data_IF_410682942209
#
_entry.id   IF_410682942209
#
_cell.length_a   1.000
_cell.length_b   1.000
_cell.length_c   1.000
_cell.angle_alpha   90.00
_cell.angle_beta   90.00
_cell.angle_gamma   90.00
#
_symmetry.space_group_name_H-M   'P 1'
#
loop_
_entity.id
_entity.type
_entity.pdbx_description
1 polymer ?
#
# COMPACT_ATOMS: atom_id res chain seq x y z
N UNK A 1 31.19 11.37 11.82
CA UNK A 1 30.55 10.30 13.12
C UNK A 1 29.37 11.14 13.75
N UNK A 2 28.04 11.07 13.10
CA UNK A 2 26.68 11.40 13.67
C UNK A 2 25.79 10.80 12.84
N UNK A 3 24.76 10.31 13.53
CA UNK A 3 23.42 10.06 12.82
C UNK A 3 22.67 9.22 11.90
N UNK A 4 22.87 7.81 12.25
CA UNK A 4 22.46 6.43 11.70
C UNK A 4 21.42 5.95 12.88
N UNK A 5 21.44 6.49 14.40
CA UNK A 5 20.57 5.86 15.22
C UNK A 5 18.95 6.23 15.10
N UNK A 6 18.88 7.75 14.60
CA UNK A 6 17.43 7.45 14.97
C UNK A 6 15.92 7.33 13.64
N UNK A 7 17.14 6.59 12.62
CA UNK A 7 16.28 6.23 11.68
C UNK A 7 15.44 5.09 12.10
N UNK A 8 16.75 4.35 12.20
CA UNK A 8 16.43 2.66 12.72
C UNK A 8 15.34 2.65 13.98
N UNK A 9 15.44 2.95 15.00
CA UNK A 9 14.40 3.20 16.17
C UNK A 9 13.10 3.82 15.34
N UNK A 10 13.13 4.49 14.35
CA UNK A 10 11.50 5.04 13.94
C UNK A 10 11.26 4.05 12.99
N UNK A 11 11.98 3.31 12.49
CA UNK A 11 11.48 1.97 11.65
C UNK A 11 11.00 1.13 12.42
N UNK A 12 11.68 0.25 13.38
CA UNK A 12 11.30 -0.63 14.18
C UNK A 12 10.06 -0.49 15.13
N UNK A 13 10.25 1.01 15.46
CA UNK A 13 8.90 1.25 16.20
C UNK A 13 7.64 1.27 15.76
N UNK A 14 7.59 1.61 14.18
CA UNK A 14 6.31 1.71 12.95
C UNK A 14 6.32 0.33 12.64
N UNK A 15 6.86 -0.48 12.21
CA UNK A 15 6.44 -1.72 12.55
C UNK A 15 5.99 -2.75 13.53
N UNK A 16 6.38 -2.56 14.84
CA UNK A 16 5.85 -2.86 16.20
C UNK A 16 4.26 -2.36 16.37
N UNK A 17 4.10 -1.20 15.73
CA UNK A 17 2.71 -0.62 15.69
C UNK A 17 2.05 -1.31 14.75
N UNK A 18 2.58 -1.85 13.57
CA UNK A 18 1.59 -2.28 12.27
C UNK A 18 1.39 -3.43 12.58
N UNK A 19 2.25 -4.64 13.57
CA UNK A 19 2.12 -6.30 14.11
C UNK A 19 1.26 -5.90 15.26
N UNK A 20 1.28 -5.38 16.37
CA UNK A 20 0.71 -4.76 17.41
C UNK A 20 -0.95 -4.65 16.50
N UNK A 21 -1.15 -3.76 15.85
CA UNK A 21 -2.23 -3.72 15.23
C UNK A 21 -3.06 -4.54 14.31
N UNK A 22 -2.16 -4.79 13.43
CA UNK A 22 -2.72 -5.95 12.32
C UNK A 22 -3.39 -7.10 13.18
N UNK A 23 -2.28 -8.15 14.35
CA UNK A 23 -2.77 -9.02 15.79
C UNK A 23 -4.24 -8.81 15.94
N UNK A 24 -4.52 -7.81 15.70
CA UNK A 24 -6.08 -7.60 15.92
C UNK A 24 -6.94 -7.29 14.90
N UNK A 25 -7.10 -6.99 13.99
CA UNK A 25 -7.83 -6.74 12.90
C UNK A 25 -6.92 -7.00 11.53
N UNK A 26 -6.51 -8.12 11.17
CA UNK A 26 -5.58 -8.62 10.01
C UNK A 26 -5.74 -7.92 8.54
N UNK A 27 -6.39 -7.35 8.41
CA UNK A 27 -6.76 -6.60 7.20
C UNK A 27 -7.43 -5.39 7.39
N UNK A 28 -7.25 -4.66 8.18
CA UNK A 28 -7.62 -3.71 8.51
C UNK A 28 -7.15 -2.18 7.30
N UNK A 29 -7.96 -1.50 6.46
CA UNK A 29 -7.22 -1.03 5.65
C UNK A 29 -7.02 0.54 5.79
N UNK A 30 -7.08 1.19 6.93
CA UNK A 30 -6.45 2.27 7.33
C UNK A 30 -5.00 1.77 8.35
N UNK A 31 -4.83 0.74 8.88
CA UNK A 31 -3.92 0.62 9.62
C UNK A 31 -2.17 0.12 7.93
N UNK A 32 -2.88 -0.17 7.06
CA UNK A 32 -2.54 -1.05 6.28
C UNK A 32 -2.05 0.68 4.81
N UNK A 33 -2.95 1.52 4.82
CA UNK A 33 -3.09 2.96 4.47
C UNK A 33 -1.18 3.70 5.01
N UNK A 34 -1.78 3.36 6.30
CA UNK A 34 -0.42 4.57 6.95
C UNK A 34 0.96 3.65 7.03
N UNK A 35 0.85 2.26 6.91
CA UNK A 35 2.08 1.92 6.85
C UNK A 35 2.78 1.90 5.00
N UNK A 36 2.05 1.61 4.38
CA UNK A 36 2.07 2.01 2.87
C UNK A 36 2.54 3.66 2.79
N UNK A 37 2.49 4.33 3.40
CA UNK A 37 2.33 6.07 3.16
C UNK A 37 3.95 5.80 3.83
N UNK A 38 4.28 5.39 5.10
CA UNK A 38 5.32 5.50 6.10
C UNK A 38 6.55 4.77 4.79
N UNK A 39 6.07 3.58 3.84
CA UNK A 39 6.89 2.99 3.08
C UNK A 39 7.17 3.74 1.95
N UNK A 40 6.39 5.00 1.47
CA UNK A 40 6.89 5.49 0.51
C UNK A 40 8.21 6.68 0.30
N UNK A 41 8.62 6.71 -0.70
CA UNK A 41 10.25 7.71 -0.97
C UNK A 41 10.65 8.53 -0.41
N UNK A 42 9.02 9.62 0.13
CA UNK A 42 8.73 10.80 0.43
C UNK A 42 9.31 10.82 2.16
N UNK A 43 9.42 9.49 2.75
CA UNK A 43 9.62 9.41 4.44
C UNK A 43 10.61 8.57 4.44
N UNK A 44 11.59 8.07 3.74
CA UNK A 44 12.92 7.03 3.91
C UNK A 44 12.60 5.20 2.85
N UNK A 45 11.24 5.04 2.54
CA UNK A 45 11.32 3.94 1.45
C UNK A 45 12.00 4.13 0.69
N UNK A 46 11.25 3.11 -0.51
CA UNK A 46 11.38 2.92 -1.79
C UNK A 46 9.96 2.33 -2.58
N UNK A 47 10.03 2.82 -3.84
CA UNK A 47 9.18 2.88 -4.41
C UNK A 47 8.60 1.21 -4.75
N UNK A 48 9.77 0.55 -4.35
CA UNK A 48 9.80 -1.30 -4.63
C UNK A 48 9.20 -2.11 -3.43
N UNK A 49 9.93 -0.74 -2.29
CA UNK A 49 9.26 -1.30 -0.92
C UNK A 49 7.73 -1.45 -0.70
N UNK A 50 7.14 0.04 -1.06
CA UNK A 50 6.19 0.42 -1.15
C UNK A 50 5.13 -0.60 -2.32
N UNK A 51 5.55 -1.06 -2.98
CA UNK A 51 4.52 -1.79 -4.18
C UNK A 51 4.68 -2.92 -3.74
N UNK A 52 5.99 -3.88 -3.06
CA UNK A 52 6.01 -5.16 -2.67
C UNK A 52 5.15 -5.18 -1.70
N UNK A 53 5.44 -4.45 -0.67
CA UNK A 53 3.62 -4.44 0.93
C UNK A 53 2.57 -4.63 -0.17
N UNK A 54 2.42 -3.62 -0.76
CA UNK A 54 1.04 -3.14 -1.35
C UNK A 54 0.40 -4.60 -1.84
N UNK A 55 1.53 -5.42 -2.91
CA UNK A 55 1.29 -6.84 -3.23
C UNK A 55 0.88 -7.56 -2.90
N UNK A 56 2.02 -7.61 -1.37
CA UNK A 56 1.85 -8.98 -0.40
C UNK A 56 0.58 -9.22 0.39
N UNK A 57 0.02 -8.00 0.82
CA UNK A 57 -1.11 -7.09 1.25
C UNK A 57 -1.93 -7.84 1.38
N UNK A 58 -2.22 -7.83 -0.11
CA UNK A 58 -3.40 -8.16 -1.08
C UNK A 58 -3.37 -9.57 -1.40
N UNK A 59 -2.28 -10.31 -1.84
CA UNK A 59 -2.00 -11.94 -1.76
C UNK A 59 -2.11 -12.19 -0.87
N UNK A 60 -1.96 -12.62 0.42
CA UNK A 60 -2.52 -12.53 1.92
C UNK A 60 -3.43 -12.46 2.23
N UNK A 61 -4.27 -11.61 1.96
CA UNK A 61 -5.65 -11.26 1.99
C UNK A 61 -6.60 -12.20 1.57
N UNK A 62 -7.63 -12.69 2.29
CA UNK A 62 -9.00 -13.44 2.03
C UNK A 62 -9.61 -12.21 0.81
N UNK A 63 -9.94 -13.56 -0.27
CA UNK A 63 -10.88 -12.11 -1.22
C UNK A 63 -12.09 -11.93 -0.68
N UNK A 64 -12.67 -10.53 -1.11
CA UNK A 64 -13.30 -9.85 -0.54
C UNK A 64 -12.89 -8.75 0.62
N UNK A 65 -11.27 -9.25 0.80
CA UNK A 65 -10.70 -7.70 1.58
C UNK A 65 -10.89 -6.60 0.98
N UNK A 66 -10.59 -5.54 1.80
CA UNK A 66 -10.52 -4.03 1.05
C UNK A 66 -9.25 -4.10 0.96
N UNK A 67 -8.17 -4.89 0.83
CA UNK A 67 -6.65 -4.52 1.11
C UNK A 67 -6.36 -3.76 -0.27
N UNK A 68 -7.05 -4.69 -1.30
CA UNK A 68 -7.33 -4.39 -2.66
C UNK A 68 -6.63 -2.99 -3.05
N UNK A 69 -7.36 -1.70 -2.08
CA UNK A 69 -7.15 -0.55 -2.17
C UNK A 69 -5.80 -0.39 -2.51
N UNK A 70 -4.80 -0.99 -1.65
CA UNK A 70 -3.49 -0.52 -1.43
C UNK A 70 -2.50 -0.53 -2.64
N UNK A 71 -3.00 -1.49 -3.81
CA UNK A 71 -2.24 -1.18 -5.14
C UNK A 71 -3.03 -0.37 -5.77
N UNK A 72 -4.22 0.46 -5.27
CA UNK A 72 -4.11 1.98 -5.88
C UNK A 72 -4.07 2.72 -5.48
N UNK A 73 -3.48 3.02 -3.97
CA UNK A 73 -2.96 3.79 -3.43
C UNK A 73 -1.12 3.91 -3.91
N UNK A 74 -0.68 2.75 -3.95
CA UNK A 74 0.75 2.60 -4.50
C UNK A 74 0.80 3.38 -5.71
N UNK A 75 -0.13 3.23 -6.48
CA UNK A 75 -0.17 3.57 -7.97
C UNK A 75 -0.42 5.19 -7.85
N UNK A 76 -0.90 5.67 -7.07
CA UNK A 76 -1.56 6.77 -7.29
C UNK A 76 0.03 7.59 -6.70
N UNK A 77 0.51 7.25 -5.57
CA UNK A 77 1.62 7.81 -5.39
C UNK A 77 2.70 7.92 -6.05
N UNK A 78 2.97 6.92 -6.78
CA UNK A 78 3.78 7.03 -7.95
C UNK A 78 3.10 8.10 -8.88
N UNK A 79 2.08 8.41 -9.32
CA UNK A 79 1.22 9.05 -10.19
C UNK A 79 1.87 10.72 -9.53
N UNK A 80 1.79 10.92 -8.11
CA UNK A 80 1.79 12.09 -7.31
C UNK A 80 3.07 12.16 -7.51
N UNK A 81 3.91 11.16 -7.67
CA UNK A 81 5.72 11.58 -7.61
C UNK A 81 6.18 11.91 -9.11
N UNK A 82 5.64 11.89 -10.59
CA UNK A 82 6.04 11.98 -11.30
C UNK A 82 5.44 13.47 -11.74
N UNK A 83 6.27 13.89 -13.23
CA UNK A 83 6.41 15.24 -14.01
C UNK A 83 4.48 14.81 -14.52
N UNK A 84 3.97 15.99 -14.69
CA UNK A 84 3.04 16.10 -15.20
C UNK A 84 3.07 15.81 -16.91
N UNK A 85 2.05 14.88 -17.12
CA UNK A 85 2.68 14.45 -18.73
C UNK A 85 2.85 13.17 -18.80
N UNK A 86 3.71 12.91 -17.82
CA UNK A 86 4.21 11.74 -17.38
C UNK A 86 3.45 10.47 -16.55
N UNK A 87 3.08 11.49 -15.48
CA UNK A 87 1.80 11.24 -14.54
C UNK A 87 0.73 10.31 -15.38
N UNK A 88 -0.12 10.96 -16.64
CA UNK A 88 -1.28 10.88 -17.75
C UNK A 88 -1.07 9.15 -18.11
N UNK A 89 0.44 9.34 -18.79
CA UNK A 89 0.74 8.56 -19.27
C UNK A 89 1.23 7.09 -18.62
N UNK A 90 1.38 7.31 -17.64
CA UNK A 90 2.06 6.45 -16.32
C UNK A 90 0.57 5.26 -16.04
N UNK A 91 -0.63 6.05 -15.55
CA UNK A 91 -1.52 5.84 -15.58
C UNK A 91 -2.58 5.01 -16.91
N UNK A 92 -2.02 5.25 -17.97
CA UNK A 92 -2.65 4.48 -19.22
C UNK A 92 -1.90 3.64 -19.29
N UNK A 93 -0.75 2.85 -18.66
CA UNK A 93 0.12 1.81 -19.43
C UNK A 93 -0.64 0.25 -19.11
N UNK A 94 -0.35 -0.41 -19.84
CA UNK A 94 -1.26 -2.00 -19.64
C UNK A 94 -1.12 -2.47 -18.50
N UNK A 95 0.01 -2.88 -18.50
CA UNK A 95 0.46 -2.96 -16.89
C UNK A 95 -0.01 -2.36 -15.59
N UNK A 96 -0.07 -1.05 -15.44
CA UNK A 96 -1.02 -0.69 -14.12
C UNK A 96 -2.25 -0.81 -14.41
N UNK A 97 -3.01 -1.06 -15.94
CA UNK A 97 -4.42 -0.90 -16.14
C UNK A 97 -4.84 -2.56 -15.71
N UNK A 98 -3.85 -3.25 -15.72
CA UNK A 98 -4.10 -5.00 -15.43
C UNK A 98 -4.11 -5.12 -13.93
N UNK A 99 -2.68 -4.37 -13.42
CA UNK A 99 -2.39 -4.49 -11.81
C UNK A 99 -3.81 -3.92 -11.17
N UNK A 100 -4.69 -2.72 -11.20
CA UNK A 100 -5.66 -2.11 -10.70
C UNK A 100 -7.00 -2.65 -10.96
N UNK A 101 -6.98 -3.43 -12.10
CA UNK A 101 -8.13 -4.45 -12.35
C UNK A 101 -8.19 -5.87 -11.49
N UNK A 102 -7.28 -6.27 -11.58
CA UNK A 102 -6.95 -8.13 -10.69
C UNK A 102 -6.73 -7.02 -9.03
N UNK A 103 -6.20 -6.32 -8.74
CA UNK A 103 -6.54 -6.03 -7.16
C UNK A 103 -8.27 -5.46 -6.78
N UNK A 104 -9.01 -4.88 -7.72
CA UNK A 104 -9.94 -4.40 -7.34
C UNK A 104 -11.16 -5.74 -7.56
N UNK A 105 -10.60 -6.59 -8.78
CA UNK A 105 -11.60 -7.98 -8.91
C UNK A 105 -11.29 -9.04 -7.48
N UNK A 106 -10.11 -9.21 -6.79
CA UNK A 106 -9.82 -9.67 -5.69
C UNK A 106 -10.54 -8.53 -4.64
N UNK A 107 -10.75 -7.36 -4.40
CA UNK A 107 -11.40 -7.18 -3.53
C UNK A 107 -12.65 -6.10 -3.64
N UNK A 108 -12.98 -4.68 -3.94
CA UNK A 108 -14.10 -3.89 -3.96
C UNK A 108 -14.99 -4.58 -5.23
N UNK A 109 -14.62 -5.54 -5.99
CA UNK A 109 -15.58 -6.02 -6.82
C UNK A 109 -15.92 -7.14 -6.94
N UNK A 110 -15.34 -7.98 -5.71
CA UNK A 110 -15.59 -9.72 -5.38
C UNK A 110 -16.62 -10.14 -4.81
N UNK A 111 -17.48 -10.64 -4.73
CA UNK A 111 -19.06 -10.46 -4.55
C UNK A 111 -18.32 -11.14 -3.13
N UNK A 112 -17.72 -11.42 -2.61
CA UNK A 112 -17.61 -11.80 -0.74
C UNK A 112 -17.05 -10.19 -0.16
N UNK A 113 -17.25 -8.91 -0.94
CA UNK A 113 -16.75 -7.78 -0.53
C UNK A 113 -17.85 -7.53 0.65
N UNK A 114 -17.36 -7.10 2.06
CA UNK A 114 -18.34 -6.36 2.93
C UNK A 114 -17.62 -4.61 3.25
N UNK A 115 -18.62 -3.67 2.78
CA UNK A 115 -18.53 -2.36 3.39
C UNK A 115 -18.32 -2.75 4.81
N UNK A 116 -16.94 -2.58 5.45
CA UNK A 116 -17.45 -2.72 6.74
C UNK A 116 -17.13 -0.89 7.03
N UNK A 117 -18.58 -0.39 8.06
CA UNK A 117 -17.81 1.09 8.59
C UNK A 117 -16.42 0.50 9.23
N UNK A 118 -15.41 1.65 9.02
CA UNK A 118 -14.02 1.77 9.40
C UNK A 118 -14.63 2.18 11.00
#
# INVERSE_FOLDING_TARGET
>A
MGGARGHGVGREETLRRFHAATSRHPWHLHTHSQMLQWLCAKWFGSEEEMFAFARRAVADAPPGSPLGGLVAEAHLEKWLSLDRGDDDVYMTRPYVRAELRAAADRSVRHPAYRRRPG
#
